data_IF_545969661062
#
_entry.id   IF_545969661062
#
_cell.length_a   1.000
_cell.length_b   1.000
_cell.length_c   1.000
_cell.angle_alpha   90.00
_cell.angle_beta   90.00
_cell.angle_gamma   90.00
#
_symmetry.space_group_name_H-M   'P 1'
#
loop_
_entity.id
_entity.type
_entity.pdbx_description
1 polymer ?
#
# COMPACT_ATOMS: atom_id res chain seq x y z
N UNK A 1 -9.63 11.98 -4.12
CA UNK A 1 -8.33 11.60 -3.74
C UNK A 1 -7.55 10.87 -4.52
N UNK A 2 -6.22 11.15 -4.69
CA UNK A 2 -5.12 10.23 -5.07
C UNK A 2 -4.07 9.78 -4.24
N UNK A 3 -3.92 8.60 -4.67
CA UNK A 3 -3.56 7.31 -3.66
C UNK A 3 -2.77 6.06 -3.97
N UNK A 4 -1.38 6.08 -3.22
CA UNK A 4 -1.18 4.82 -3.55
C UNK A 4 -1.52 3.52 -2.93
N UNK A 5 -1.70 2.55 -3.85
CA UNK A 5 -2.61 1.57 -3.13
C UNK A 5 -0.86 0.62 -2.70
N UNK A 6 -0.83 0.39 -1.56
CA UNK A 6 0.45 -0.87 -1.13
C UNK A 6 -0.21 -2.14 -0.93
N UNK A 7 0.45 -3.40 -1.36
CA UNK A 7 -0.58 -4.41 -1.21
C UNK A 7 0.23 -5.27 -0.60
N UNK A 8 -0.17 -6.43 0.33
CA UNK A 8 0.96 -7.50 1.31
C UNK A 8 1.11 -7.87 0.89
N UNK A 9 1.97 -9.42 0.80
CA UNK A 9 1.73 -10.78 0.52
C UNK A 9 0.80 -11.54 -0.69
N UNK A 10 1.31 -10.29 -1.98
CA UNK A 10 0.72 -10.85 -3.50
C UNK A 10 1.78 -11.03 -4.22
N UNK A 11 1.57 -12.05 -5.12
CA UNK A 11 3.17 -12.20 -6.18
C UNK A 11 4.21 -12.96 -5.59
N UNK A 12 3.83 -13.94 -4.46
CA UNK A 12 4.90 -14.40 -3.63
C UNK A 12 4.07 -15.51 -3.44
N UNK A 13 5.33 -16.77 -3.77
CA UNK A 13 4.80 -18.14 -3.68
C UNK A 13 4.34 -18.56 -4.23
N UNK A 14 3.54 -19.80 -4.36
CA UNK A 14 2.68 -20.82 -4.94
C UNK A 14 1.78 -19.80 -4.67
N UNK A 15 1.05 -20.22 -5.62
CA UNK A 15 -0.87 -19.69 -5.69
C UNK A 15 -1.61 -18.04 -5.38
N UNK A 16 -0.56 -17.45 -5.07
CA UNK A 16 -0.63 -16.15 -4.45
C UNK A 16 -0.71 -15.04 -6.06
N UNK A 17 -0.50 -15.19 -6.98
CA UNK A 17 -0.46 -14.41 -8.12
C UNK A 17 -1.28 -13.74 -8.57
N UNK A 18 -1.49 -12.48 -8.32
CA UNK A 18 -2.51 -11.34 -9.03
C UNK A 18 -1.65 -10.68 -10.44
N UNK A 19 -2.23 -10.52 -11.32
CA UNK A 19 -1.75 -9.93 -12.54
C UNK A 19 -2.29 -8.96 -12.52
N UNK A 20 -1.30 -7.76 -12.57
CA UNK A 20 -1.50 -6.64 -12.66
C UNK A 20 -2.34 -6.28 -13.71
N UNK A 21 -3.10 -6.76 -14.48
CA UNK A 21 -4.29 -6.16 -15.35
C UNK A 21 -5.28 -6.36 -15.13
N UNK A 22 -5.46 -7.55 -14.23
CA UNK A 22 -6.76 -8.03 -13.47
C UNK A 22 -6.91 -7.20 -12.53
N UNK A 23 -5.40 -6.46 -11.60
CA UNK A 23 -5.58 -5.56 -10.58
C UNK A 23 -5.91 -4.10 -11.26
N UNK A 24 -6.12 -3.75 -12.18
CA UNK A 24 -6.24 -2.31 -12.61
C UNK A 24 -7.77 -2.37 -13.19
N UNK A 25 -8.12 -3.85 -13.81
CA UNK A 25 -9.57 -3.90 -14.00
C UNK A 25 -10.68 -3.67 -12.94
N UNK A 26 -9.95 -4.33 -11.72
CA UNK A 26 -11.06 -4.32 -10.80
C UNK A 26 -10.81 -3.07 -9.89
N UNK A 27 -9.63 -1.97 -9.82
CA UNK A 27 -9.88 -0.98 -9.66
C UNK A 27 -10.55 0.36 -10.16
N UNK A 28 -10.59 0.18 -11.54
CA UNK A 28 -11.68 0.64 -12.37
C UNK A 28 -12.97 0.24 -12.46
N UNK A 29 -13.50 -1.03 -12.20
CA UNK A 29 -14.79 -1.80 -11.81
C UNK A 29 -15.54 -1.00 -10.85
N UNK A 30 -14.63 -0.53 -9.64
CA UNK A 30 -15.11 -0.18 -8.32
C UNK A 30 -14.98 1.40 -8.46
N UNK A 31 -14.91 2.33 -9.49
CA UNK A 31 -14.68 3.63 -9.85
C UNK A 31 -13.46 4.04 -9.64
N UNK A 32 -12.20 3.84 -9.70
CA UNK A 32 -11.55 4.37 -9.85
C UNK A 32 -10.89 4.64 -11.32
N UNK A 33 -9.92 5.97 -10.99
CA UNK A 33 -9.71 6.31 -12.69
C UNK A 33 -8.47 6.63 -12.15
N UNK A 34 -7.41 7.08 -13.49
CA UNK A 34 -6.20 7.06 -13.51
C UNK A 34 -5.03 5.93 -12.88
N UNK A 35 -6.06 4.69 -13.28
CA UNK A 35 -5.20 3.77 -12.61
C UNK A 35 -4.00 3.11 -13.00
N UNK A 36 -2.99 3.12 -12.79
CA UNK A 36 -1.14 2.80 -12.95
C UNK A 36 -0.72 1.80 -11.69
N UNK A 37 -0.29 0.59 -12.02
CA UNK A 37 0.77 -0.58 -11.51
C UNK A 37 2.21 -0.30 -11.25
N UNK A 38 2.70 -0.54 -10.25
CA UNK A 38 3.85 -0.38 -10.52
C UNK A 38 4.74 -2.32 -10.27
N UNK A 39 5.29 -2.38 -11.41
CA UNK A 39 5.97 -3.31 -11.63
C UNK A 39 5.07 -4.97 -11.43
N UNK A 40 5.28 -5.90 -10.79
CA UNK A 40 4.60 -6.84 -10.29
C UNK A 40 4.46 -6.98 -8.72
N UNK A 41 4.72 -6.05 -8.07
CA UNK A 41 4.26 -5.25 -6.84
C UNK A 41 3.57 -6.00 -6.25
N UNK A 42 2.26 -5.55 -7.14
CA UNK A 42 1.04 -5.61 -6.24
C UNK A 42 0.38 -3.73 -6.25
N UNK A 43 1.36 -3.06 -6.23
CA UNK A 43 1.22 -1.79 -5.60
C UNK A 43 0.60 -1.04 -6.95
N UNK A 44 -0.36 -0.44 -6.81
CA UNK A 44 -1.18 1.12 -7.87
C UNK A 44 -1.13 2.07 -7.57
N UNK A 45 -1.00 3.37 -7.91
CA UNK A 45 -1.72 4.75 -7.93
C UNK A 45 -3.03 4.91 -8.78
N UNK A 46 -3.86 5.51 -8.49
CA UNK A 46 -5.07 5.65 -8.53
C UNK A 46 -5.81 7.05 -7.86
N UNK A 47 -6.97 7.41 -8.55
CA UNK A 47 -7.84 8.69 -8.34
C UNK A 47 -8.80 8.28 -7.89
N UNK A 48 -9.85 8.46 -6.67
CA UNK A 48 -10.85 7.75 -6.38
C UNK A 48 -11.64 9.16 -5.64
N UNK A 49 -13.15 8.84 -6.14
CA UNK A 49 -14.51 10.10 -5.73
C UNK A 49 -14.69 9.54 -3.74
N UNK A 50 -14.51 8.18 -3.90
CA UNK A 50 -14.53 7.80 -2.34
C UNK A 50 -13.92 8.36 -1.05
N UNK A 51 -13.89 8.51 -0.17
CA UNK A 51 -12.91 8.59 0.98
C UNK A 51 -12.14 7.68 1.26
N UNK A 52 -11.31 7.38 2.14
CA UNK A 52 -10.47 6.60 2.33
C UNK A 52 -10.56 5.30 2.53
N UNK A 53 -11.57 5.11 4.15
CA UNK A 53 -11.90 4.49 4.68
C UNK A 53 -12.85 3.93 3.35
N UNK A 54 -14.14 4.17 2.95
CA UNK A 54 -14.86 3.70 2.32
C UNK A 54 -13.98 2.83 0.73
N UNK A 55 -13.15 3.51 0.80
CA UNK A 55 -12.54 2.78 -0.85
C UNK A 55 -11.61 1.77 -0.04
N UNK A 56 -10.65 1.62 0.92
CA UNK A 56 -10.20 -0.04 1.79
C UNK A 56 -11.19 -0.67 1.81
N UNK A 57 -12.22 -0.46 2.45
CA UNK A 57 -13.39 -1.39 2.27
C UNK A 57 -13.31 -2.01 1.01
N UNK A 58 -14.21 -1.30 0.08
CA UNK A 58 -14.61 -1.73 -1.38
C UNK A 58 -13.27 -2.39 -2.16
N UNK A 59 -12.33 -2.00 -1.59
CA UNK A 59 -10.80 -2.55 -2.84
C UNK A 59 -10.62 -3.95 -1.74
N UNK A 60 -10.45 -3.89 -0.42
CA UNK A 60 -10.52 -5.76 0.45
C UNK A 60 -11.21 -6.05 -0.06
N UNK A 61 -13.07 -6.11 0.42
CA UNK A 61 -13.64 -7.10 -0.16
C UNK A 61 -13.37 -7.18 -1.74
N UNK A 62 -13.08 -6.66 -2.73
CA UNK A 62 -13.11 -7.11 -4.18
C UNK A 62 -11.89 -8.23 -4.45
N UNK A 63 -10.70 -7.75 -3.49
CA UNK A 63 -9.41 -8.57 -4.05
C UNK A 63 -9.90 -9.58 -2.77
N UNK A 64 -10.14 -9.67 -1.64
CA UNK A 64 -10.68 -11.10 -1.13
C UNK A 64 -11.49 -11.94 -1.92
N UNK A 65 -12.33 -11.23 -2.69
CA UNK A 65 -13.37 -12.45 -3.63
C UNK A 65 -12.72 -12.93 -4.39
N UNK A 66 -11.87 -11.70 -5.22
CA UNK A 66 -10.99 -12.29 -6.33
C UNK A 66 -9.70 -13.37 -5.88
N UNK A 67 -8.99 -13.03 -4.93
CA UNK A 67 -8.05 -13.86 -4.77
C UNK A 67 -8.13 -15.07 -3.36
N UNK A 68 -9.95 -15.30 -2.90
CA UNK A 68 -10.17 -16.13 -2.28
C UNK A 68 -9.56 -16.24 -0.68
N UNK A 69 -9.18 -15.24 -0.42
CA UNK A 69 -8.92 -14.83 1.13
C UNK A 69 -8.73 -13.33 0.99
N UNK A 70 -8.60 -12.89 2.14
CA UNK A 70 -8.10 -11.33 2.85
C UNK A 70 -6.92 -11.33 2.20
N UNK A 71 -6.94 -9.91 1.65
CA UNK A 71 -5.46 -8.90 0.96
C UNK A 71 -5.25 -8.11 1.99
N UNK A 72 -3.94 -8.28 2.77
CA UNK A 72 -3.41 -6.67 3.52
C UNK A 72 -3.25 -5.65 2.59
N UNK A 73 -4.06 -4.81 3.31
CA UNK A 73 -3.96 -3.17 1.63
C UNK A 73 -3.56 -1.96 2.82
N UNK A 74 -3.00 -0.94 2.30
CA UNK A 74 -2.78 -0.03 2.89
C UNK A 74 -3.20 1.28 1.98
N UNK A 75 -3.65 2.42 1.75
CA UNK A 75 -3.63 3.87 0.93
C UNK A 75 -2.76 4.81 1.45
N UNK A 76 -1.66 5.05 0.89
CA UNK A 76 -1.08 6.61 1.30
C UNK A 76 -1.12 8.01 0.36
N UNK A 77 -1.42 9.10 0.56
CA UNK A 77 -1.52 10.49 -0.34
C UNK A 77 0.30 10.43 -0.86
N UNK A 78 0.45 11.25 -1.61
CA UNK A 78 1.82 11.58 -2.34
C UNK A 78 2.00 13.00 -1.26
N UNK A 79 1.12 13.44 -0.52
CA UNK A 79 1.46 14.30 1.05
C UNK A 79 2.08 13.33 1.72
N UNK A 80 1.49 12.09 2.03
CA UNK A 80 2.30 11.27 3.99
C UNK A 80 3.14 10.70 2.67
N UNK A 81 3.50 10.11 1.63
CA UNK A 81 4.51 9.72 1.02
C UNK A 81 5.61 10.59 0.85
N UNK A 82 6.18 11.87 0.77
CA UNK A 82 6.78 12.97 0.55
C UNK A 82 6.93 13.21 2.27
N UNK A 83 6.41 13.56 2.97
CA UNK A 83 6.19 13.14 4.49
C UNK A 83 7.16 12.81 5.24
N UNK A 84 7.14 10.95 4.65
CA UNK A 84 8.14 10.33 5.12
C UNK A 84 9.51 10.60 4.41
N UNK A 85 9.61 11.00 3.58
CA UNK A 85 10.88 11.05 2.62
C UNK A 85 11.54 12.37 3.43
N UNK A 86 10.90 13.23 3.34
CA UNK A 86 11.72 14.15 4.75
C UNK A 86 11.61 14.47 5.93
N UNK A 87 10.94 13.30 6.75
CA UNK A 87 11.32 12.88 7.63
C UNK A 87 12.28 11.91 8.06
N UNK A 88 12.87 11.16 7.52
CA UNK A 88 13.67 9.74 7.18
C UNK A 88 15.23 10.34 8.06
N UNK A 89 15.30 9.46 8.77
CA UNK A 89 16.99 9.93 9.39
C UNK A 89 18.09 9.26 9.31
N UNK A 90 17.65 8.10 8.23
CA UNK A 90 18.34 7.67 7.94
C UNK A 90 19.23 8.09 6.21
N UNK A 91 19.78 9.44 6.57
CA UNK A 91 20.24 10.10 5.25
C UNK A 91 21.42 9.31 4.56
N UNK A 92 22.23 8.74 5.59
CA UNK A 92 23.52 8.29 5.10
C UNK A 92 23.39 6.69 5.94
N UNK A 93 23.58 5.77 4.48
CA UNK A 93 23.39 4.43 4.82
C UNK A 93 24.12 3.83 3.90
N UNK A 94 24.75 2.74 3.43
CA UNK A 94 25.84 1.90 3.21
C UNK A 94 25.40 1.56 2.22
N UNK A 95 23.75 1.13 2.15
CA UNK A 95 23.29 0.23 1.16
C UNK A 95 22.03 0.60 0.67
N UNK A 96 21.64 1.44 -0.23
CA UNK A 96 19.99 2.03 0.14
C UNK A 96 19.08 1.09 -0.26
N UNK A 97 19.80 -0.17 -0.57
CA UNK A 97 18.36 -1.21 -0.90
C UNK A 97 18.06 -2.02 -0.16
N UNK A 98 18.91 -1.37 1.33
CA UNK A 98 18.32 -2.20 2.48
C UNK A 98 17.66 -1.13 3.50
N UNK A 99 17.25 0.51 3.01
CA UNK A 99 16.59 0.82 4.00
C UNK A 99 14.87 0.90 2.90
N UNK A 100 14.08 0.08 4.34
CA UNK A 100 12.55 -0.37 3.77
C UNK A 100 11.35 0.96 5.01
N UNK A 101 10.71 0.67 4.35
CA UNK A 101 9.65 1.57 4.96
C UNK A 101 8.25 0.81 5.26
N UNK A 102 8.00 0.39 6.55
CA UNK A 102 6.20 -0.35 6.61
C UNK A 102 5.98 0.63 7.12
N UNK A 103 4.54 0.86 6.30
CA UNK A 103 3.52 1.45 7.14
C UNK A 103 2.33 0.51 7.65
N UNK A 104 1.47 0.72 8.85
CA UNK A 104 1.06 0.29 9.90
C UNK A 104 -0.23 0.48 9.97
N UNK A 105 -1.12 -0.24 9.25
CA UNK A 105 -2.89 -0.07 9.15
C UNK A 105 -3.59 0.42 10.29
N UNK A 106 -2.74 0.03 11.67
CA UNK A 106 -3.62 1.22 12.91
C UNK A 106 -2.28 1.52 13.78
N UNK A 107 -2.58 2.42 14.36
CA UNK A 107 -1.23 3.06 15.64
C UNK A 107 -0.79 2.21 16.26
N UNK A 108 0.47 2.04 16.40
CA UNK A 108 1.01 1.20 16.93
C UNK A 108 1.27 1.64 18.84
N UNK A 109 1.07 0.66 19.26
CA UNK A 109 0.74 0.89 20.88
C UNK A 109 2.27 1.79 21.57
N UNK A 110 2.18 3.21 22.18
CA UNK A 110 3.34 3.80 22.46
C UNK A 110 4.34 2.87 23.04
N UNK A 111 3.74 1.96 23.51
CA UNK A 111 4.62 1.06 24.89
C UNK A 111 6.10 0.34 24.00
N UNK A 112 5.14 0.30 22.32
CA UNK A 112 6.45 -0.38 21.30
C UNK A 112 7.34 0.36 20.30
N UNK A 113 6.42 1.91 20.90
CA UNK A 113 7.41 2.49 20.11
C UNK A 113 8.54 3.06 20.49
N UNK A 114 8.55 3.21 22.06
CA UNK A 114 9.29 4.55 22.77
C UNK A 114 10.65 4.15 22.59
N UNK A 115 10.87 2.83 22.44
CA UNK A 115 12.17 2.20 22.85
C UNK A 115 13.09 2.10 21.19
N UNK A 116 12.39 2.51 19.93
CA UNK A 116 12.67 2.37 18.57
C UNK A 116 13.07 4.37 18.31
N UNK A 117 12.55 5.09 18.83
CA UNK A 117 12.96 6.23 18.26
C UNK A 117 14.38 6.85 18.95
N UNK A 118 15.16 6.64 18.48
CA UNK A 118 16.20 7.72 18.33
C UNK A 118 15.90 8.94 18.44
N UNK A 119 16.37 9.54 19.74
CA UNK A 119 16.27 11.45 19.60
C UNK A 119 17.37 12.14 19.12
#
# INVERSE_FOLDING_TARGET
MRAALLLRGVNVGKGNALPMADLRALLEELGCTDVRTYLQSGNAVLSSRRGEAALEKAVGAALAKYMGRPIDLTFRTGAELNAVVDANPFVEVDDPTKLVVTFLSEPPPEALVAPLVKG
#
